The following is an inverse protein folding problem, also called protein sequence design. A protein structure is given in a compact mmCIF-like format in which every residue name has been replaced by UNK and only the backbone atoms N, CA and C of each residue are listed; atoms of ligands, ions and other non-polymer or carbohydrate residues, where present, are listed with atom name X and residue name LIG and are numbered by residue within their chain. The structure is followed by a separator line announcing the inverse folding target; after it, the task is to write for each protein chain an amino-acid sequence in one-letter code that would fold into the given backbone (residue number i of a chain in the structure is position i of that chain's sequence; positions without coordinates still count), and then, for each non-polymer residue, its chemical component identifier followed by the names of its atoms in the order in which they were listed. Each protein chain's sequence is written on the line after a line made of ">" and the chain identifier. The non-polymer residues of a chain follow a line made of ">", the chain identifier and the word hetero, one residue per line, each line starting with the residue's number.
data_IF_753864986731
#
_entry.id   IF_753864986731
#
_cell.length_a   1.000
_cell.length_b   1.000
_cell.length_c   1.000
_cell.angle_alpha   90.00
_cell.angle_beta   90.00
_cell.angle_gamma   90.00
#
_symmetry.space_group_name_H-M   'P 1'
#
loop_
_entity.id
_entity.type
_entity.pdbx_description
1 polymer ?
#
# COMPACT_ATOMS: atom_id res chain seq x y z
N UNK A 1 -43.09 -7.70 -17.04
CA UNK A 1 -42.25 -6.86 -16.59
C UNK A 1 -42.66 -5.72 -16.03
N UNK A 2 -42.12 -5.46 -14.50
CA UNK A 2 -41.94 -4.76 -13.29
C UNK A 2 -40.87 -3.65 -13.83
N UNK A 3 -41.33 -2.57 -14.35
CA UNK A 3 -40.62 -1.52 -14.69
C UNK A 3 -39.91 -0.97 -13.40
N UNK A 4 -38.62 -0.53 -13.13
CA UNK A 4 -38.59 0.14 -11.67
C UNK A 4 -39.01 1.04 -12.51
N UNK A 5 -39.66 2.17 -10.73
CA UNK A 5 -40.56 3.33 -10.84
C UNK A 5 -38.97 4.44 -10.29
N UNK A 6 -38.45 4.46 -11.94
CA UNK A 6 -37.27 5.40 -11.98
C UNK A 6 -37.72 6.63 -11.80
N UNK A 7 -36.70 8.11 -11.31
CA UNK A 7 -37.74 8.93 -10.94
C UNK A 7 -37.57 10.55 -11.60
N UNK A 8 -38.34 10.31 -13.13
CA UNK A 8 -38.05 11.30 -14.24
C UNK A 8 -37.64 12.01 -13.79
N UNK A 9 -37.85 13.31 -13.00
CA UNK A 9 -37.35 14.65 -12.58
C UNK A 9 -35.65 14.54 -11.88
N UNK A 10 -34.86 13.60 -12.13
CA UNK A 10 -33.77 13.61 -11.39
C UNK A 10 -32.72 12.93 -12.71
N UNK A 11 -31.74 13.60 -12.52
CA UNK A 11 -30.50 12.86 -13.55
C UNK A 11 -29.91 10.75 -12.50
N UNK A 12 -29.95 10.47 -13.42
CA UNK A 12 -29.64 9.07 -12.58
C UNK A 12 -28.74 7.90 -13.55
N UNK A 13 -28.20 6.76 -12.76
CA UNK A 13 -27.57 5.84 -13.61
C UNK A 13 -27.81 4.79 -13.30
N UNK A 14 -28.73 4.09 -14.07
CA UNK A 14 -29.32 2.41 -13.49
C UNK A 14 -28.13 1.44 -14.34
N UNK A 15 -28.31 0.48 -13.25
CA UNK A 15 -27.42 -0.66 -13.31
C UNK A 15 -28.08 -1.93 -13.14
N UNK A 16 -28.27 -2.96 -14.05
CA UNK A 16 -28.95 -4.04 -13.86
C UNK A 16 -27.98 -5.55 -14.41
N UNK A 17 -27.56 -6.28 -13.23
CA UNK A 17 -26.59 -7.10 -13.33
C UNK A 17 -27.62 -8.44 -13.41
N UNK A 18 -27.51 -9.49 -14.14
CA UNK A 18 -28.00 -10.74 -14.51
C UNK A 18 -27.49 -11.67 -14.15
N UNK A 19 -27.74 -12.43 -12.26
CA UNK A 19 -27.21 -12.99 -12.06
C UNK A 19 -27.58 -14.89 -12.65
N UNK A 20 -28.73 -14.89 -13.09
CA UNK A 20 -29.08 -16.43 -14.08
C UNK A 20 -28.19 -16.04 -15.32
N UNK A 21 -28.70 -17.47 -16.06
CA UNK A 21 -28.37 -18.04 -17.48
C UNK A 21 -29.06 -16.98 -18.27
N UNK A 22 -28.85 -16.87 -19.32
CA UNK A 22 -30.05 -16.66 -20.53
C UNK A 22 -30.41 -17.54 -20.60
N UNK A 23 -32.05 -17.47 -20.88
CA UNK A 23 -32.90 -18.43 -20.85
C UNK A 23 -33.29 -19.76 -19.96
N UNK A 24 -32.84 -18.98 -17.98
CA UNK A 24 -33.28 -19.75 -17.40
C UNK A 24 -35.43 -19.13 -17.13
N UNK A 25 -35.79 -19.99 -16.95
CA UNK A 25 -37.60 -19.60 -16.84
C UNK A 25 -37.32 -18.35 -15.45
N UNK A 26 -36.92 -17.80 -14.38
CA UNK A 26 -36.98 -17.44 -13.35
C UNK A 26 -35.30 -16.45 -13.42
N UNK A 27 -35.71 -15.18 -13.97
CA UNK A 27 -34.57 -14.37 -13.85
C UNK A 27 -34.04 -13.76 -12.99
N UNK A 28 -32.94 -13.98 -12.52
CA UNK A 28 -32.60 -13.34 -11.32
C UNK A 28 -31.50 -12.22 -11.57
N UNK A 29 -31.50 -10.93 -10.88
CA UNK A 29 -30.81 -9.69 -11.30
C UNK A 29 -30.99 -9.17 -9.72
N UNK A 30 -29.34 -8.21 -10.10
CA UNK A 30 -29.23 -7.14 -9.11
C UNK A 30 -29.53 -6.18 -9.48
N UNK A 31 -29.80 -5.22 -8.73
CA UNK A 31 -30.23 -4.01 -9.50
C UNK A 31 -29.89 -2.49 -8.68
N UNK A 32 -29.38 -1.62 -9.31
CA UNK A 32 -28.89 -0.46 -8.41
C UNK A 32 -29.23 1.05 -9.12
N UNK A 33 -28.90 1.85 -8.79
CA UNK A 33 -29.36 3.77 -9.12
C UNK A 33 -28.75 4.16 -8.58
N UNK A 34 -28.27 5.06 -8.95
CA UNK A 34 -27.27 5.98 -8.71
C UNK A 34 -27.91 7.42 -8.98
N UNK A 35 -28.81 8.37 -8.31
CA UNK A 35 -29.24 9.51 -8.56
C UNK A 35 -27.88 10.53 -8.64
N UNK A 36 -27.93 11.84 -9.24
CA UNK A 36 -27.21 13.11 -9.28
C UNK A 36 -27.62 14.34 -9.15
N UNK A 37 -27.02 15.06 -8.43
CA UNK A 37 -27.64 16.48 -8.55
C UNK A 37 -27.30 17.26 -9.68
N UNK A 38 -27.94 18.87 -9.66
CA UNK A 38 -27.57 19.17 -11.07
C UNK A 38 -25.87 19.73 -11.20
N UNK A 39 -25.31 19.16 -10.58
CA UNK A 39 -23.68 19.26 -10.95
C UNK A 39 -23.17 17.95 -11.04
N UNK A 40 -23.71 17.21 -11.37
CA UNK A 40 -23.41 15.72 -11.59
C UNK A 40 -22.85 15.02 -10.77
N UNK A 41 -22.82 15.69 -9.17
CA UNK A 41 -22.14 14.68 -8.18
C UNK A 41 -23.30 13.90 -7.76
N UNK A 42 -23.04 12.30 -7.28
CA UNK A 42 -24.22 11.52 -6.82
C UNK A 42 -24.36 12.09 -5.74
N UNK A 43 -25.84 11.68 -5.70
CA UNK A 43 -26.45 12.66 -4.49
C UNK A 43 -27.15 11.20 -2.98
N UNK A 44 -27.93 10.21 -3.95
CA UNK A 44 -28.33 8.90 -3.44
C UNK A 44 -27.86 7.74 -4.27
N UNK A 45 -27.63 6.61 -3.61
CA UNK A 45 -27.43 5.40 -4.13
C UNK A 45 -28.47 4.33 -3.85
N UNK A 46 -28.93 3.78 -4.38
CA UNK A 46 -30.27 2.66 -4.27
C UNK A 46 -29.76 1.17 -4.61
N UNK A 47 -29.84 0.50 -4.13
CA UNK A 47 -30.04 -1.31 -4.24
C UNK A 47 -31.03 -1.34 -4.14
N UNK A 48 -31.72 -1.78 -5.59
CA UNK A 48 -33.27 -1.95 -5.58
C UNK A 48 -33.59 -3.52 -5.02
N UNK A 49 -34.64 -3.69 -3.66
CA UNK A 49 -34.41 -5.18 -3.44
C UNK A 49 -33.38 -5.64 -2.89
N UNK A 50 -32.54 -4.63 -2.49
CA UNK A 50 -31.72 -5.96 -1.93
C UNK A 50 -31.42 -5.56 -0.56
N UNK A 51 -32.24 -5.13 0.01
CA UNK A 51 -32.37 -5.24 2.02
C UNK A 51 -32.90 -6.57 2.14
N UNK A 52 -32.60 -6.93 3.79
CA UNK A 52 -32.55 -7.89 4.26
C UNK A 52 -34.17 -8.36 4.27
N UNK A 53 -34.89 -7.64 4.40
CA UNK A 53 -36.37 -7.96 4.47
C UNK A 53 -36.84 -8.23 2.74
N UNK A 54 -37.53 -9.15 2.73
CA UNK A 54 -38.15 -9.50 1.14
C UNK A 54 -38.81 -8.10 0.92
N UNK A 55 -38.21 -7.35 -0.52
CA UNK A 55 -38.94 -6.23 -1.38
C UNK A 55 -38.56 -4.90 -0.36
N UNK A 56 -37.55 -4.83 0.15
CA UNK A 56 -36.98 -3.58 0.95
C UNK A 56 -35.64 -3.25 -0.05
N UNK A 57 -35.62 -1.69 -0.20
CA UNK A 57 -34.61 -0.89 -0.87
C UNK A 57 -33.45 -1.16 0.40
N UNK A 58 -32.46 -0.67 0.09
CA UNK A 58 -30.61 -0.24 0.61
C UNK A 58 -30.43 0.83 0.09
N UNK A 59 -30.60 1.69 0.88
CA UNK A 59 -30.08 2.89 0.58
C UNK A 59 -28.75 3.88 1.35
N UNK A 60 -27.69 4.09 0.30
CA UNK A 60 -26.74 5.00 0.38
C UNK A 60 -26.58 6.54 0.53
N UNK A 61 -27.07 7.52 1.09
CA UNK A 61 -27.11 8.81 1.24
C UNK A 61 -25.68 9.25 0.91
N UNK A 62 -26.05 10.51 -0.05
CA UNK A 62 -24.69 11.08 -0.17
C UNK A 62 -25.30 12.54 0.03
N UNK A 63 -24.11 13.11 1.71
CA UNK A 63 -24.26 14.43 1.92
C UNK A 63 -23.22 15.08 1.58
N UNK A 64 -23.18 16.29 1.39
CA UNK A 64 -22.12 17.30 1.11
C UNK A 64 -22.13 18.45 1.72
N UNK A 65 -20.98 18.68 2.42
CA UNK A 65 -21.16 19.63 3.42
C UNK A 65 -21.01 21.13 2.59
N UNK A 66 -21.62 22.22 3.10
CA UNK A 66 -21.64 23.61 2.91
C UNK A 66 -20.70 23.99 1.93
N UNK A 67 -19.55 23.49 1.98
CA UNK A 67 -18.14 23.63 0.96
C UNK A 67 -18.09 22.67 -0.24
N UNK A 68 -19.37 21.70 -0.45
CA UNK A 68 -19.46 20.78 -0.97
C UNK A 68 -18.61 19.62 -1.22
N UNK A 69 -17.62 19.24 -0.44
CA UNK A 69 -17.08 18.18 0.12
C UNK A 69 -17.81 16.99 0.62
N UNK A 70 -17.71 15.74 0.49
CA UNK A 70 -18.41 14.68 1.38
C UNK A 70 -17.27 14.33 2.64
N UNK A 71 -17.93 15.24 3.75
CA UNK A 71 -17.23 14.81 5.06
C UNK A 71 -17.75 13.84 5.45
N UNK A 72 -19.19 13.17 5.43
CA UNK A 72 -19.36 12.01 5.82
C UNK A 72 -19.52 10.67 4.77
N UNK A 73 -19.43 9.81 5.41
CA UNK A 73 -19.81 8.48 4.26
C UNK A 73 -20.69 7.61 5.26
N UNK A 74 -21.98 7.59 4.36
CA UNK A 74 -22.82 7.04 5.52
C UNK A 74 -22.74 5.23 4.99
N UNK A 75 -22.99 4.51 5.67
CA UNK A 75 -23.71 3.09 6.21
C UNK A 75 -24.58 3.04 5.21
N UNK A 76 -25.43 1.67 4.50
CA UNK A 76 -26.29 1.52 3.67
C UNK A 76 -27.33 1.42 4.86
N UNK A 77 -28.40 2.69 4.14
CA UNK A 77 -29.67 2.34 5.25
C UNK A 77 -30.16 1.59 4.65
N UNK A 78 -31.39 0.16 5.67
CA UNK A 78 -32.40 -0.42 4.89
C UNK A 78 -33.83 0.23 4.68
N UNK A 79 -34.49 0.45 3.78
CA UNK A 79 -35.48 0.84 4.30
C UNK A 79 -37.09 -0.06 4.32
N UNK A 80 -38.48 0.66 4.85
CA UNK A 80 -39.41 -0.22 4.96
C UNK A 80 -39.95 -1.12 4.05
N UNK A 81 -39.51 -0.62 2.85
CA UNK A 81 -40.33 -1.34 1.27
C UNK A 81 -39.03 -0.89 0.23
N UNK A 82 -39.53 -1.44 -0.86
CA UNK A 82 -39.14 -0.95 -2.33
C UNK A 82 -39.97 0.16 -3.06
N UNK A 83 -39.09 1.16 -3.13
CA UNK A 83 -39.63 1.68 -4.33
C UNK A 83 -39.55 1.66 -5.66
N UNK A 84 -39.16 0.49 -6.08
CA UNK A 84 -38.58 -0.16 -7.07
C UNK A 84 -37.59 0.75 -8.01
N UNK A 85 -36.74 1.57 -6.98
CA UNK A 85 -35.36 2.40 -7.37
C UNK A 85 -35.78 3.83 -7.26
N UNK A 86 -37.36 4.12 -7.02
CA UNK A 86 -37.22 5.58 -7.05
C UNK A 86 -36.95 6.36 -5.84
N UNK A 87 -36.19 7.65 -6.45
CA UNK A 87 -35.27 8.40 -4.71
C UNK A 87 -36.11 8.67 -3.67
N UNK A 88 -35.68 8.06 -2.50
CA UNK A 88 -35.82 8.84 -0.73
C UNK A 88 -35.80 9.99 -0.68
N UNK A 89 -36.83 10.75 0.10
CA UNK A 89 -37.02 11.95 0.43
C UNK A 89 -35.38 11.72 1.38
N UNK A 90 -34.36 12.86 1.13
CA UNK A 90 -32.86 12.56 2.08
C UNK A 90 -33.05 14.17 2.69
N UNK A 91 -32.42 14.76 3.85
CA UNK A 91 -32.71 15.83 4.61
C UNK A 91 -31.49 15.84 4.10
N UNK A 92 -30.47 17.15 3.20
CA UNK A 92 -29.77 17.64 2.95
C UNK A 92 -28.71 19.12 3.47
N UNK A 93 -29.43 18.91 5.15
CA UNK A 93 -28.94 20.15 5.80
C UNK A 93 -27.16 20.25 5.96
N UNK A 94 -26.64 21.05 5.64
CA UNK A 94 -25.12 20.81 5.59
C UNK A 94 -25.05 21.66 6.29
N UNK A 95 -25.45 22.30 7.56
CA UNK A 95 -25.28 23.16 8.68
C UNK A 95 -25.23 22.26 10.06
N UNK A 96 -26.26 21.22 10.04
CA UNK A 96 -26.28 20.30 11.51
C UNK A 96 -25.18 19.02 11.51
N UNK A 97 -24.50 18.95 12.17
CA UNK A 97 -23.68 17.50 13.15
C UNK A 97 -25.04 16.38 13.67
N UNK A 98 -26.20 16.88 13.72
CA UNK A 98 -27.17 15.89 13.86
C UNK A 98 -28.03 15.32 12.71
N UNK A 99 -27.80 14.97 11.52
CA UNK A 99 -28.38 14.15 11.07
C UNK A 99 -27.78 12.92 10.79
N UNK A 100 -28.28 11.90 11.40
CA UNK A 100 -28.00 10.55 11.77
C UNK A 100 -28.18 9.48 10.61
N UNK A 101 -29.54 9.84 10.51
CA UNK A 101 -30.22 9.19 9.55
C UNK A 101 -30.46 10.16 8.47
N UNK A 102 -29.95 10.39 7.08
CA UNK A 102 -30.59 10.92 6.09
C UNK A 102 -31.72 10.80 5.48
N UNK A 103 -31.74 9.62 5.54
CA UNK A 103 -32.98 9.03 4.95
C UNK A 103 -33.77 7.89 5.64
N UNK A 104 -35.34 7.71 5.89
CA UNK A 104 -36.14 7.74 6.68
C UNK A 104 -35.33 5.87 6.90
N UNK A 105 -35.11 5.39 7.92
CA UNK A 105 -34.58 3.98 8.17
C UNK A 105 -35.57 3.32 9.45
N UNK A 106 -36.17 1.51 9.58
CA UNK A 106 -36.53 0.92 9.99
C UNK A 106 -35.61 1.04 11.50
N UNK A 107 -36.53 1.26 13.01
CA UNK A 107 -35.45 2.11 13.97
C UNK A 107 -35.49 0.14 14.71
N UNK A 108 -36.03 -0.90 13.81
CA UNK A 108 -35.54 -2.09 14.40
C UNK A 108 -33.95 -2.67 14.17
N UNK A 109 -33.26 -1.89 12.78
CA UNK A 109 -32.10 -2.41 12.70
C UNK A 109 -30.67 -1.34 13.55
N UNK A 110 -31.45 -0.35 12.97
CA UNK A 110 -30.42 0.47 13.90
C UNK A 110 -30.98 1.70 14.46
N UNK A 111 -30.59 1.74 15.87
CA UNK A 111 -31.26 2.75 17.05
C UNK A 111 -31.38 4.27 16.41
N UNK A 112 -32.11 4.86 16.82
CA UNK A 112 -32.32 6.44 16.17
C UNK A 112 -31.42 7.15 16.50
N UNK A 113 -30.67 6.40 17.81
CA UNK A 113 -29.45 7.59 18.22
C UNK A 113 -27.93 7.46 18.01
N UNK A 114 -28.14 5.95 16.85
CA UNK A 114 -26.49 5.73 16.75
C UNK A 114 -26.13 6.33 15.16
N UNK A 115 -24.47 6.29 15.59
CA UNK A 115 -23.92 7.31 14.58
C UNK A 115 -23.40 6.00 13.18
N UNK A 116 -24.18 6.25 11.96
CA UNK A 116 -24.36 4.90 10.70
C UNK A 116 -23.43 5.72 9.84
N UNK A 117 -22.41 6.73 10.33
CA UNK A 117 -21.02 6.94 9.23
C UNK A 117 -20.12 7.10 9.97
N UNK A 118 -19.24 7.27 9.08
CA UNK A 118 -17.69 7.69 9.28
C UNK A 118 -17.45 9.41 9.10
N UNK A 119 -16.82 9.89 9.91
CA UNK A 119 -16.69 11.50 9.54
C UNK A 119 -15.62 11.79 9.63
N UNK A 120 -15.19 12.68 8.74
CA UNK A 120 -13.63 13.08 8.64
C UNK A 120 -14.22 14.71 8.87
N UNK A 121 -13.23 15.36 9.56
CA UNK A 121 -12.98 16.74 10.06
C UNK A 121 -12.16 17.12 9.66
N UNK A 122 -12.04 18.39 9.35
CA UNK A 122 -11.25 18.87 8.30
C UNK A 122 -10.73 20.68 8.63
N UNK A 123 -9.73 20.75 8.58
CA UNK A 123 -8.58 22.19 8.74
C UNK A 123 -9.70 22.51 7.99
N UNK A 124 -9.69 24.01 8.58
CA UNK A 124 -10.74 25.18 8.05
C UNK A 124 -9.44 26.32 6.88
N UNK A 125 -9.31 25.49 6.20
CA UNK A 125 -7.71 25.71 5.52
C UNK A 125 -8.19 25.34 4.04
N UNK A 126 -7.78 26.22 2.68
CA UNK A 126 -7.95 25.61 1.36
C UNK A 126 -7.13 24.32 0.79
N UNK A 127 -6.33 24.18 2.03
CA UNK A 127 -6.06 22.67 1.74
C UNK A 127 -6.74 21.68 1.97
N UNK A 128 -7.69 21.97 2.54
CA UNK A 128 -8.81 20.78 3.29
C UNK A 128 -8.04 19.64 3.77
N UNK A 129 -6.91 19.49 4.62
CA UNK A 129 -6.53 18.29 5.45
C UNK A 129 -6.95 17.76 6.18
N UNK A 130 -7.30 16.78 6.45
CA UNK A 130 -8.26 15.56 7.60
C UNK A 130 -7.40 15.91 8.63
N UNK A 131 -8.11 16.56 9.80
CA UNK A 131 -7.97 16.66 11.52
C UNK A 131 -8.12 14.98 12.40
N UNK A 132 -9.12 15.23 11.84
CA UNK A 132 -10.13 13.69 12.95
C UNK A 132 -10.76 13.12 11.76
N UNK A 133 -10.32 11.81 12.13
CA UNK A 133 -11.43 10.90 11.08
C UNK A 133 -11.81 10.13 12.26
N UNK A 134 -13.44 9.78 12.02
CA UNK A 134 -14.56 9.23 13.34
C UNK A 134 -14.87 8.11 12.54
N UNK A 135 -14.97 6.49 13.11
CA UNK A 135 -15.59 5.63 12.44
C UNK A 135 -16.88 5.12 12.85
N UNK A 136 -17.56 4.94 12.15
CA UNK A 136 -19.08 4.44 12.68
C UNK A 136 -19.15 4.09 14.43
N UNK A 137 -20.33 4.21 14.38
CA UNK A 137 -20.86 3.77 16.11
C UNK A 137 -20.43 5.11 17.00
N UNK A 138 -21.88 5.38 18.05
CA UNK A 138 -21.83 6.24 18.89
C UNK A 138 -20.50 6.01 20.22
N UNK A 139 -20.16 5.39 20.16
CA UNK A 139 -18.92 4.98 21.05
C UNK A 139 -17.86 5.47 20.45
N UNK A 140 -17.58 5.57 19.14
CA UNK A 140 -15.95 5.48 18.46
C UNK A 140 -16.57 7.34 18.76
N UNK A 141 -17.31 8.28 18.64
CA UNK A 141 -17.36 9.50 18.45
C UNK A 141 -16.53 10.26 19.71
N UNK A 142 -15.88 9.35 20.54
CA UNK A 142 -14.67 9.52 21.70
C UNK A 142 -13.35 9.08 21.25
N UNK A 143 -13.78 8.53 20.40
CA UNK A 143 -11.96 7.43 19.83
C UNK A 143 -11.61 8.11 18.82
N UNK A 144 -11.64 9.28 18.25
CA UNK A 144 -10.85 10.13 16.93
C UNK A 144 -9.54 9.60 16.63
N UNK A 145 -9.55 8.78 15.67
CA UNK A 145 -8.28 9.12 14.72
C UNK A 145 -7.45 10.65 14.74
N UNK A 146 -6.76 11.30 15.46
CA UNK A 146 -6.37 12.20 15.31
C UNK A 146 -4.92 12.66 14.32
N UNK A 147 -4.99 13.43 13.42
CA UNK A 147 -3.85 14.19 12.16
C UNK A 147 -3.40 15.35 12.87
N UNK A 148 -2.21 15.40 12.63
CA UNK A 148 -1.38 16.58 13.21
C UNK A 148 -0.18 16.72 11.65
N UNK A 149 -0.15 18.05 11.69
CA UNK A 149 0.71 18.52 10.31
C UNK A 149 1.45 19.84 11.11
N UNK A 150 2.52 19.17 11.07
CA UNK A 150 3.67 19.89 11.74
C UNK A 150 5.16 20.06 11.00
N UNK A 151 6.28 20.36 11.17
CA UNK A 151 7.81 20.15 10.90
C UNK A 151 8.48 19.72 11.71
N UNK A 152 9.36 19.04 11.45
CA UNK A 152 10.49 18.47 12.38
C UNK A 152 11.42 19.80 13.14
N UNK A 153 11.53 19.26 14.75
CA UNK A 153 12.65 19.64 15.35
C UNK A 153 13.98 19.78 15.56
N UNK A 154 15.29 20.58 15.92
CA UNK A 154 16.39 20.03 15.89
C UNK A 154 16.70 18.75 16.46
N UNK A 155 17.61 17.50 15.88
CA UNK A 155 17.33 16.33 17.02
C UNK A 155 16.09 15.27 16.73
N UNK A 156 15.09 15.50 15.69
CA UNK A 156 14.68 14.37 15.60
C UNK A 156 14.81 13.69 14.65
N UNK A 157 15.26 13.42 13.52
CA UNK A 157 15.86 12.82 12.35
C UNK A 157 17.03 12.91 11.92
N UNK A 158 18.09 11.24 11.89
CA UNK A 158 18.89 11.35 11.77
C UNK A 158 19.10 11.58 10.22
N UNK A 159 20.22 12.41 9.60
CA UNK A 159 20.27 12.26 8.65
C UNK A 159 21.28 11.94 7.70
N UNK A 160 20.71 10.47 6.88
CA UNK A 160 21.73 9.47 6.42
C UNK A 160 22.08 10.45 4.86
N UNK A 161 22.89 9.97 4.36
CA UNK A 161 23.25 10.52 3.20
C UNK A 161 24.34 9.24 2.72
N UNK A 162 24.22 8.88 1.18
CA UNK A 162 24.88 7.93 0.19
C UNK A 162 25.83 8.30 -0.37
N UNK A 163 26.83 7.31 -0.96
CA UNK A 163 27.73 7.74 -2.50
C UNK A 163 27.14 6.54 -2.80
N UNK A 164 26.83 6.81 -4.43
CA UNK A 164 26.88 5.47 -5.18
C UNK A 164 27.61 5.40 -6.37
N UNK A 165 28.19 4.21 -5.98
CA UNK A 165 28.93 3.87 -7.36
C UNK A 165 28.52 2.96 -8.55
N UNK A 166 28.87 3.03 -9.81
CA UNK A 166 28.30 1.88 -10.46
C UNK A 166 29.45 0.66 -10.55
N UNK A 167 28.81 -0.24 -10.75
CA UNK A 167 29.78 -1.56 -10.76
C UNK A 167 28.67 -2.91 -11.33
N UNK A 168 29.34 -3.91 -12.24
CA UNK A 168 28.89 -5.02 -12.19
C UNK A 168 27.06 -4.73 -12.96
N UNK A 169 26.78 -3.55 -13.73
CA UNK A 169 25.76 -3.08 -14.64
C UNK A 169 24.60 -2.98 -13.41
N UNK A 170 24.75 -2.30 -11.97
CA UNK A 170 23.91 -2.39 -10.93
C UNK A 170 24.81 -0.98 -10.42
N UNK A 171 24.08 -0.65 -9.61
CA UNK A 171 24.29 0.89 -8.80
C UNK A 171 24.09 0.05 -6.67
N UNK A 172 25.36 0.59 -6.83
CA UNK A 172 26.33 0.52 -5.39
C UNK A 172 26.01 1.36 -4.39
N UNK A 173 25.58 1.40 -2.89
CA UNK A 173 26.06 1.95 -2.39
C UNK A 173 27.38 1.46 -1.73
N UNK A 174 28.46 2.92 -2.42
CA UNK A 174 29.82 3.22 -2.08
C UNK A 174 29.90 3.86 -0.48
N UNK A 175 29.40 4.19 0.11
CA UNK A 175 29.43 4.84 1.66
C UNK A 175 27.66 5.02 1.78
N UNK A 176 28.00 4.83 3.30
CA UNK A 176 26.58 5.76 4.06
C UNK A 176 27.19 5.93 5.10
N UNK A 177 26.74 7.43 4.86
CA UNK A 177 26.96 7.98 6.06
C UNK A 177 25.98 9.00 7.11
N UNK A 178 25.66 8.66 8.02
CA UNK A 178 24.98 9.82 8.83
C UNK A 178 25.77 10.64 9.72
N UNK A 179 25.05 11.96 9.50
CA UNK A 179 25.82 13.45 9.39
C UNK A 179 24.97 14.26 10.23
N UNK A 180 24.52 13.74 11.32
CA UNK A 180 24.10 14.47 12.82
C UNK A 180 22.28 14.16 12.36
N UNK A 181 21.64 15.20 12.29
CA UNK A 181 20.40 15.03 12.38
C UNK A 181 20.22 16.40 11.55
N UNK A 182 18.90 16.68 11.36
CA UNK A 182 18.17 17.14 10.35
C UNK A 182 18.09 18.95 11.39
N UNK A 183 18.29 20.12 10.42
CA UNK A 183 17.89 20.94 11.61
C UNK A 183 16.62 20.94 11.62
N UNK A 184 15.91 22.20 12.66
CA UNK A 184 14.32 22.58 12.55
C UNK A 184 13.91 22.81 11.23
N UNK A 185 12.90 22.34 11.01
CA UNK A 185 11.68 22.89 9.91
C UNK A 185 12.38 22.31 8.69
N UNK A 186 13.09 21.37 8.12
CA UNK A 186 13.47 20.94 6.89
C UNK A 186 12.87 19.70 6.37
N UNK A 187 11.78 19.21 7.45
CA UNK A 187 11.59 18.01 6.92
C UNK A 187 9.72 18.19 7.46
N UNK A 188 8.67 17.54 6.58
CA UNK A 188 7.14 18.03 6.81
C UNK A 188 7.13 16.18 8.11
N UNK A 189 6.60 17.30 9.10
CA UNK A 189 6.05 15.90 10.32
C UNK A 189 4.55 15.74 10.02
N UNK A 190 4.02 14.59 10.02
CA UNK A 190 2.84 14.12 10.01
C UNK A 190 2.59 13.42 11.61
N UNK A 191 1.83 13.38 12.51
CA UNK A 191 1.76 13.23 13.56
C UNK A 191 -0.11 12.29 13.03
N UNK A 192 0.15 11.03 13.97
CA UNK A 192 -1.22 10.10 13.63
C UNK A 192 -1.40 9.25 15.29
N UNK A 193 -2.32 10.11 15.57
CA UNK A 193 -2.90 9.31 17.20
C UNK A 193 -3.89 8.18 16.72
N UNK A 194 -4.00 7.43 17.22
CA UNK A 194 -5.04 5.95 16.54
C UNK A 194 -6.22 6.00 17.63
N UNK A 195 -7.18 5.68 17.79
CA UNK A 195 -8.31 5.65 19.13
C UNK A 195 -8.10 5.34 20.03
N UNK A 196 -6.95 4.32 20.14
CA UNK A 196 -6.41 4.18 21.64
C UNK A 196 -5.40 5.17 22.62
N UNK A 197 -5.25 6.05 21.31
CA UNK A 197 -4.11 6.93 21.79
C UNK A 197 -2.51 6.69 21.47
N UNK A 198 -2.19 5.82 20.83
CA UNK A 198 -0.71 5.06 19.73
C UNK A 198 -0.78 6.25 19.49
N UNK A 199 0.56 6.56 19.19
CA UNK A 199 0.92 7.63 18.28
C UNK A 199 2.44 7.29 17.38
N UNK A 200 2.09 7.50 16.41
CA UNK A 200 3.43 7.27 15.39
C UNK A 200 3.27 9.12 14.16
N UNK A 201 4.53 8.78 14.31
CA UNK A 201 5.11 10.41 13.15
C UNK A 201 5.59 9.37 12.03
N UNK A 202 4.93 10.30 10.94
CA UNK A 202 6.12 10.17 9.57
C UNK A 202 6.68 11.31 9.27
N UNK A 203 8.11 11.19 9.11
CA UNK A 203 8.84 12.73 8.53
C UNK A 203 8.85 12.42 6.85
N UNK A 204 9.08 13.36 6.21
CA UNK A 204 9.36 13.37 4.39
C UNK A 204 9.97 14.74 4.66
N UNK A 205 10.75 14.34 3.05
CA UNK A 205 11.97 15.25 2.56
C UNK A 205 10.63 16.23 1.65
N UNK A 206 10.88 17.34 0.82
CA UNK A 206 10.16 18.36 0.25
C UNK A 206 10.02 17.51 -1.05
N UNK A 207 10.56 16.46 -1.75
CA UNK A 207 10.01 15.43 -2.80
C UNK A 207 9.03 14.32 -2.30
N UNK A 208 8.56 14.59 -1.20
CA UNK A 208 7.73 13.48 -0.84
C UNK A 208 8.22 11.97 0.08
N UNK A 209 9.31 11.84 -0.41
CA UNK A 209 9.99 10.44 0.43
C UNK A 209 10.30 10.52 1.74
N UNK A 210 9.31 9.03 2.01
CA UNK A 210 9.39 8.89 3.57
C UNK A 210 10.64 8.93 3.91
N UNK A 211 11.83 9.34 4.78
CA UNK A 211 12.59 9.40 5.10
C UNK A 211 12.67 8.43 6.92
N UNK A 212 11.63 8.59 7.82
CA UNK A 212 11.77 8.46 9.47
C UNK A 212 9.58 7.94 9.37
N UNK A 213 9.36 6.84 9.98
CA UNK A 213 8.13 6.40 10.47
C UNK A 213 9.07 5.91 11.75
N UNK A 214 7.96 6.85 12.46
CA UNK A 214 8.33 6.73 14.23
C UNK A 214 6.79 5.84 15.25
N UNK A 215 7.36 4.99 15.62
CA UNK A 215 6.28 4.22 16.56
C UNK A 215 6.72 4.61 18.10
N UNK A 216 6.12 5.32 18.83
CA UNK A 216 5.70 5.82 19.92
C UNK A 216 4.99 4.44 21.09
N UNK A 217 5.46 4.24 22.28
CA UNK A 217 5.21 3.50 23.04
C UNK A 217 5.18 4.12 24.51
N UNK A 218 3.99 4.11 25.44
CA UNK A 218 4.21 4.81 26.41
C UNK A 218 3.63 6.44 26.27
N UNK A 219 3.28 6.83 27.27
CA UNK A 219 2.52 8.28 27.53
C UNK A 219 3.98 9.40 26.57
N UNK A 220 3.52 10.09 25.54
CA UNK A 220 4.44 11.38 25.57
C UNK A 220 3.52 12.63 26.24
N UNK A 221 4.49 12.78 27.32
CA UNK A 221 4.35 14.25 27.99
C UNK A 221 5.11 15.45 26.92
N UNK A 222 3.74 15.68 26.08
CA UNK A 222 4.23 16.84 25.73
C UNK A 222 3.54 17.99 26.78
N UNK A 223 4.79 18.93 27.74
CA UNK A 223 4.38 19.96 28.28
C UNK A 223 4.88 21.15 27.49
N UNK A 224 3.59 21.77 27.32
CA UNK A 224 3.14 22.99 27.28
C UNK A 224 2.74 23.79 27.52
N UNK A 225 3.79 24.44 28.66
CA UNK A 225 3.64 25.24 29.62
C UNK A 225 4.39 25.46 30.76
N UNK A 226 4.81 26.19 31.60
CA UNK A 226 5.47 25.99 32.69
C UNK A 226 5.23 25.01 33.94
N UNK A 227 6.17 23.79 33.85
CA UNK A 227 5.69 22.69 34.81
C UNK A 227 5.99 23.41 36.60
N UNK A 228 4.45 23.07 36.66
CA UNK A 228 4.43 23.14 38.39
C UNK A 228 4.91 21.75 38.24
N UNK A 229 5.55 21.69 39.49
CA UNK A 229 6.79 20.79 40.07
C UNK A 229 5.95 20.00 41.68
N UNK A 230 4.67 19.25 40.92
CA UNK A 230 4.36 18.41 42.36
C UNK A 230 3.58 17.11 42.19
N UNK A 231 4.50 16.02 41.00
CA UNK A 231 3.80 15.01 41.11
C UNK A 231 5.22 14.03 41.05
N UNK A 232 5.34 12.85 42.12
CA UNK A 232 6.57 12.30 42.59
C UNK A 232 6.77 10.99 41.48
N UNK A 233 5.85 11.16 40.32
CA UNK A 233 5.68 9.45 39.40
C UNK A 233 6.82 10.01 38.29
N UNK A 234 8.06 9.35 38.52
CA UNK A 234 8.59 9.84 37.26
C UNK A 234 7.35 8.61 36.10
N UNK A 235 7.29 9.85 34.96
CA UNK A 235 6.28 9.00 34.05
C UNK A 235 6.85 7.70 33.25
N UNK A 236 6.68 6.91 33.13
CA UNK A 236 6.89 6.16 31.51
C UNK A 236 7.42 6.73 30.36
N UNK A 237 8.68 6.94 30.23
CA UNK A 237 9.53 8.02 29.76
C UNK A 237 9.28 6.95 28.15
N UNK A 238 8.36 8.04 27.37
CA UNK A 238 8.17 7.25 25.74
C UNK A 238 9.38 6.96 25.17
N UNK A 239 9.13 5.88 24.52
CA UNK A 239 9.75 5.03 23.93
C UNK A 239 10.56 4.99 22.19
N UNK A 240 10.58 5.43 21.44
CA UNK A 240 10.55 5.39 19.92
C UNK A 240 10.99 4.61 19.23
N UNK A 241 10.63 4.12 18.25
CA UNK A 241 10.77 3.25 17.31
C UNK A 241 10.93 3.57 16.35
N UNK A 242 12.53 3.69 16.00
CA UNK A 242 12.29 4.56 14.39
C UNK A 242 12.73 4.06 13.39
N UNK A 243 12.15 3.59 12.42
CA UNK A 243 12.25 2.77 11.22
C UNK A 243 12.59 4.18 9.79
N UNK A 244 13.98 3.79 9.48
CA UNK A 244 14.61 4.88 8.75
C UNK A 244 14.78 4.37 7.21
N UNK A 245 14.40 5.21 5.95
CA UNK A 245 14.18 4.74 5.11
C UNK A 245 15.40 5.82 4.05
N UNK A 246 16.43 5.57 3.41
CA UNK A 246 17.75 5.66 3.20
C UNK A 246 17.20 5.38 1.49
N UNK A 247 17.24 7.05 0.67
CA UNK A 247 17.19 6.74 -1.21
C UNK A 247 18.61 7.48 -1.39
N UNK A 248 19.55 6.88 -2.26
CA UNK A 248 20.36 7.24 -3.39
C UNK A 248 20.19 8.51 -4.00
N UNK A 249 21.47 9.09 -4.68
CA UNK A 249 20.79 9.86 -5.37
C UNK A 249 20.35 9.64 -6.45
N UNK A 250 19.95 9.07 -7.03
CA UNK A 250 18.76 8.51 -8.01
C UNK A 250 17.09 7.81 -7.89
N UNK A 251 16.88 8.71 -6.25
CA UNK A 251 15.06 8.14 -5.79
C UNK A 251 14.94 6.92 -5.21
N UNK A 252 16.18 5.73 -5.77
CA UNK A 252 16.03 4.67 -5.12
C UNK A 252 16.18 4.01 -3.53
N UNK A 253 15.23 3.61 -2.99
CA UNK A 253 15.46 3.13 -1.42
C UNK A 253 16.31 2.26 -1.23
N UNK A 254 17.74 2.84 -0.79
CA UNK A 254 19.07 1.73 -1.02
C UNK A 254 19.20 0.93 0.74
N UNK A 255 18.73 1.99 1.74
CA UNK A 255 18.78 0.67 3.31
C UNK A 255 17.32 1.50 3.64
N UNK A 256 16.32 0.46 4.69
CA UNK A 256 15.66 -0.44 5.47
C UNK A 256 16.20 0.04 6.41
N UNK A 257 15.72 0.87 7.33
CA UNK A 257 17.20 0.90 8.88
C UNK A 257 16.17 0.43 9.85
N UNK A 258 16.12 -0.79 10.43
CA UNK A 258 15.19 -1.10 11.84
C UNK A 258 15.40 -0.33 13.26
N UNK A 259 14.60 -0.57 13.72
CA UNK A 259 14.13 0.16 15.11
C UNK A 259 15.61 0.01 16.00
N UNK A 260 16.29 -1.09 15.70
CA UNK A 260 17.24 -2.17 16.12
C UNK A 260 18.23 -1.29 15.72
N UNK A 261 18.59 -1.05 14.42
CA UNK A 261 19.90 -0.78 14.02
C UNK A 261 19.69 0.94 14.40
N UNK A 262 18.06 1.17 14.05
CA UNK A 262 18.96 2.97 14.40
C UNK A 262 18.79 3.41 15.70
N UNK A 263 18.83 2.84 16.76
CA UNK A 263 19.12 3.27 17.74
C UNK A 263 20.47 2.88 18.46
N UNK A 264 21.30 2.16 17.18
CA UNK A 264 23.11 1.82 17.39
C UNK A 264 23.45 3.04 16.43
N UNK A 265 22.81 3.69 15.69
CA UNK A 265 23.19 4.89 14.69
C UNK A 265 22.92 6.11 15.80
N UNK A 266 21.87 6.24 16.38
CA UNK A 266 21.62 7.22 17.60
C UNK A 266 22.83 7.63 18.47
N UNK A 267 22.93 6.15 18.98
CA UNK A 267 24.48 6.30 20.05
C UNK A 267 25.72 6.95 19.34
N UNK A 268 25.78 6.35 17.52
CA UNK A 268 26.99 7.53 17.39
C UNK A 268 26.48 8.04 15.71
N UNK A 269 25.97 9.14 16.14
CA UNK A 269 25.35 9.95 14.83
C UNK A 269 26.37 10.25 13.85
N UNK A 270 27.46 10.20 13.97
CA UNK A 270 28.72 10.91 12.95
C UNK A 270 29.34 9.72 12.46
N UNK A 271 28.91 8.94 11.62
CA UNK A 271 29.74 7.48 11.34
C UNK A 271 29.53 7.64 9.67
N UNK A 272 30.37 6.60 9.13
CA UNK A 272 30.71 6.54 7.76
C UNK A 272 30.85 5.01 7.67
N UNK A 273 30.29 4.21 6.91
CA UNK A 273 30.42 3.12 6.49
C UNK A 273 30.89 2.65 5.30
N UNK A 274 31.78 2.70 4.97
CA UNK A 274 31.95 2.47 3.39
C UNK A 274 32.14 0.98 2.60
N UNK A 275 31.90 0.78 1.83
CA UNK A 275 31.41 -0.38 0.80
C UNK A 275 30.49 -1.62 1.05
N UNK A 276 29.69 -1.42 2.12
CA UNK A 276 29.05 -2.39 2.66
C UNK A 276 28.10 -3.90 2.06
N UNK A 277 28.69 -3.79 1.36
CA UNK A 277 28.36 -4.98 -0.05
C UNK A 277 29.59 -6.05 0.46
N UNK A 278 30.89 -5.04 0.17
CA UNK A 278 32.19 -6.18 0.15
C UNK A 278 32.89 -6.14 1.65
N UNK A 279 32.54 -5.28 2.71
CA UNK A 279 33.16 -4.80 3.64
C UNK A 279 31.63 -5.09 4.97
N UNK A 280 31.53 -6.74 5.06
CA UNK A 280 30.36 -7.08 5.88
C UNK A 280 30.35 -6.17 7.24
N UNK A 281 29.29 -5.13 7.70
CA UNK A 281 28.60 -4.72 8.84
C UNK A 281 27.67 -5.24 9.44
N UNK A 282 27.96 -5.60 10.47
CA UNK A 282 26.84 -6.15 12.04
C UNK A 282 25.69 -5.85 12.20
N UNK A 283 26.03 -4.20 12.01
CA UNK A 283 24.37 -3.62 12.07
C UNK A 283 23.79 -3.75 10.85
N UNK A 284 24.24 -3.58 9.39
CA UNK A 284 23.74 -3.81 8.35
C UNK A 284 23.03 -4.94 7.70
N UNK A 285 23.67 -5.86 8.22
CA UNK A 285 23.74 -7.47 8.02
C UNK A 285 22.44 -8.26 8.21
N UNK A 286 22.54 -7.58 10.15
CA UNK A 286 21.62 -8.39 11.17
C UNK A 286 20.64 -7.48 10.85
N UNK A 287 20.10 -6.54 10.49
CA UNK A 287 19.47 -4.99 11.27
C UNK A 287 18.92 -4.50 9.92
N UNK A 288 19.60 -4.40 8.96
CA UNK A 288 19.11 -3.46 8.02
C UNK A 288 18.37 -4.64 6.63
N UNK A 289 17.73 -3.99 6.06
CA UNK A 289 17.35 -4.09 4.58
C UNK A 289 18.32 -3.42 3.50
N UNK A 290 18.59 -3.93 2.78
CA UNK A 290 19.52 -3.16 1.95
C UNK A 290 19.33 -3.80 0.42
N UNK A 291 19.34 -2.80 -0.53
CA UNK A 291 19.01 -3.13 -1.78
C UNK A 291 19.62 -2.08 -3.32
N UNK A 292 19.99 -3.13 -4.00
CA UNK A 292 20.98 -2.81 -5.25
C UNK A 292 19.79 -2.68 -6.79
N UNK A 293 19.91 -1.85 -7.54
CA UNK A 293 19.19 -1.50 -8.39
C UNK A 293 20.07 -1.55 -9.58
N UNK A 294 19.45 -2.16 -10.80
CA UNK A 294 20.33 -1.29 -12.22
C UNK A 294 20.25 -0.24 -12.97
N UNK A 295 20.64 0.16 -14.12
CA UNK A 295 20.42 1.40 -14.74
C UNK A 295 19.14 1.68 -14.98
N UNK A 296 18.00 0.72 -14.76
CA UNK A 296 16.18 0.81 -15.12
C UNK A 296 15.70 0.94 -14.09
N UNK A 297 16.21 0.68 -13.19
CA UNK A 297 15.66 1.35 -11.63
C UNK A 297 15.19 -0.34 -10.97
N UNK A 298 15.56 -1.67 -11.67
CA UNK A 298 14.80 -2.41 -11.39
C UNK A 298 15.63 -3.09 -10.43
N UNK A 299 15.28 -3.84 -9.13
CA UNK A 299 16.10 -4.60 -7.80
C UNK A 299 16.67 -5.30 -8.72
N UNK A 300 17.82 -5.96 -8.56
CA UNK A 300 18.56 -6.69 -8.99
C UNK A 300 19.74 -7.65 -7.73
N UNK A 301 19.27 -7.07 -6.92
CA UNK A 301 19.96 -7.42 -5.20
C UNK A 301 19.12 -6.98 -3.99
N UNK A 302 19.34 -8.10 -3.32
CA UNK A 302 18.64 -7.92 -1.92
C UNK A 302 19.40 -8.31 -0.80
N UNK A 303 19.31 -7.71 0.50
CA UNK A 303 19.51 -9.01 1.38
C UNK A 303 18.77 -8.05 2.55
N UNK A 304 18.12 -9.01 3.32
CA UNK A 304 17.38 -9.38 4.48
C UNK A 304 18.09 -9.44 5.72
N UNK A 305 17.71 -8.93 7.06
CA UNK A 305 18.25 -8.76 7.79
C UNK A 305 18.30 -10.23 8.18
N UNK A 306 19.79 -10.54 9.12
CA UNK A 306 20.33 -11.84 8.94
C UNK A 306 20.10 -12.73 7.97
N UNK A 307 20.02 -12.79 6.74
CA UNK A 307 19.85 -13.42 5.63
C UNK A 307 21.26 -13.39 4.56
N UNK A 308 21.68 -13.82 3.97
CA UNK A 308 22.55 -13.24 3.04
C UNK A 308 21.98 -12.92 1.53
N UNK A 309 22.36 -12.58 0.51
CA UNK A 309 22.42 -11.64 -0.78
C UNK A 309 21.37 -12.61 -1.77
N UNK A 310 20.63 -12.00 -2.28
CA UNK A 310 19.60 -12.83 -2.93
C UNK A 310 19.45 -11.62 -4.47
N UNK A 311 19.91 -12.79 -5.23
CA UNK A 311 20.08 -11.84 -6.54
C UNK A 311 19.01 -12.16 -7.50
N UNK A 312 18.59 -10.86 -8.58
CA UNK A 312 17.81 -11.05 -9.40
C UNK A 312 18.33 -10.53 -10.47
N UNK A 313 17.62 -11.45 -11.97
CA UNK A 313 18.09 -11.49 -13.34
C UNK A 313 16.56 -11.39 -14.35
N UNK A 314 16.93 -10.48 -14.91
CA UNK A 314 15.11 -10.07 -15.98
C UNK A 314 15.77 -9.94 -17.22
N UNK A 315 14.73 -10.72 -17.97
CA UNK A 315 14.85 -10.64 -19.83
C UNK A 315 14.90 -9.01 -19.86
N UNK A 316 14.53 -8.94 -21.43
CA UNK A 316 14.40 -8.08 -21.93
C UNK A 316 13.17 -7.54 -21.76
N UNK A 317 12.45 -8.63 -21.55
CA UNK A 317 10.49 -7.77 -21.30
C UNK A 317 10.63 -7.65 -20.21
N UNK A 318 11.42 -7.06 -19.06
CA UNK A 318 11.36 -6.82 -17.81
C UNK A 318 10.92 -7.89 -16.68
N UNK A 319 11.20 -9.12 -17.24
CA UNK A 319 10.69 -10.24 -16.27
C UNK A 319 11.40 -10.95 -15.44
N UNK A 320 11.01 -11.23 -14.29
CA UNK A 320 12.54 -11.85 -13.38
C UNK A 320 12.33 -13.17 -13.77
N UNK A 321 13.28 -13.78 -14.68
CA UNK A 321 13.74 -15.55 -14.65
C UNK A 321 14.83 -15.54 -14.33
N UNK A 322 15.51 -15.40 -13.70
CA UNK A 322 16.07 -16.22 -12.26
C UNK A 322 16.30 -15.46 -11.39
N UNK A 323 16.46 -15.93 -10.14
CA UNK A 323 16.82 -15.57 -8.75
C UNK A 323 17.52 -16.64 -8.40
N UNK A 324 18.52 -16.49 -7.15
CA UNK A 324 19.54 -16.96 -6.20
C UNK A 324 19.35 -16.24 -4.95
N UNK A 325 19.00 -17.32 -4.01
CA UNK A 325 19.30 -16.85 -2.65
C UNK A 325 20.60 -17.75 -2.43
N UNK A 326 21.53 -17.12 -0.48
CA UNK A 326 22.34 -16.98 -0.74
C UNK A 326 22.64 -19.00 -0.54
N UNK A 327 21.66 -19.76 -0.23
CA UNK A 327 21.83 -21.42 0.37
C UNK A 327 22.18 -21.67 -1.44
N UNK A 328 21.03 -21.17 -2.30
CA UNK A 328 21.07 -21.91 -3.80
C UNK A 328 23.17 -21.51 -4.40
N UNK A 329 23.88 -20.73 -3.83
CA UNK A 329 24.97 -20.43 -4.18
C UNK A 329 26.14 -21.81 -2.97
N UNK A 330 25.67 -22.54 -2.15
CA UNK A 330 26.48 -23.48 -1.75
C UNK A 330 25.93 -24.83 -2.60
N UNK A 331 27.19 -25.97 -2.08
CA UNK A 331 26.83 -27.25 -2.15
C UNK A 331 25.43 -27.39 -1.57
N UNK A 332 25.34 -27.46 -0.25
CA UNK A 332 24.72 -27.58 1.13
C UNK A 332 23.18 -27.23 1.02
N UNK A 333 22.56 -26.84 -0.30
CA UNK A 333 21.20 -27.22 -0.46
C UNK A 333 20.16 -28.14 -1.06
N UNK A 334 18.72 -28.04 -1.13
CA UNK A 334 17.96 -29.26 -1.61
C UNK A 334 18.26 -29.53 -3.18
N UNK A 335 18.98 -29.61 -3.78
CA UNK A 335 19.85 -28.94 -5.16
C UNK A 335 20.48 -30.62 -5.21
N UNK A 336 21.27 -30.17 -4.11
CA UNK A 336 23.09 -30.61 -4.50
C UNK A 336 23.90 -30.12 -4.97
N UNK A 337 23.88 -28.90 -5.36
CA UNK A 337 24.61 -27.94 -5.99
C UNK A 337 24.41 -26.48 -6.16
N UNK A 338 25.59 -25.91 -6.95
CA UNK A 338 24.86 -24.53 -7.06
C UNK A 338 24.18 -24.17 -8.43
N UNK A 339 23.39 -22.97 -7.93
CA UNK A 339 22.64 -22.65 -9.04
C UNK A 339 21.56 -21.62 -8.89
N UNK A 340 20.69 -21.63 -10.02
CA UNK A 340 18.79 -20.40 -10.01
C UNK A 340 18.10 -21.11 -9.94
N UNK A 341 17.13 -20.74 -9.33
CA UNK A 341 15.70 -20.97 -9.92
C UNK A 341 15.24 -19.87 -11.01
N UNK A 342 14.62 -20.48 -11.62
CA UNK A 342 14.46 -20.23 -13.11
C UNK A 342 12.72 -19.88 -13.25
N UNK A 343 12.33 -18.92 -14.23
CA UNK A 343 11.11 -18.65 -14.37
C UNK A 343 10.65 -18.29 -15.64
N UNK A 344 10.36 -19.75 -16.46
CA UNK A 344 9.68 -19.22 -17.71
C UNK A 344 8.27 -19.10 -18.06
N UNK A 345 8.15 -17.88 -18.99
CA UNK A 345 7.31 -17.29 -19.60
C UNK A 345 6.34 -17.41 -20.67
N UNK A 346 5.34 -17.58 -21.25
CA UNK A 346 4.38 -17.18 -22.79
C UNK A 346 4.60 -16.43 -22.63
N UNK A 347 4.32 -15.84 -23.96
CA UNK A 347 3.85 -14.42 -25.27
C UNK A 347 3.00 -13.43 -24.55
N UNK A 348 1.98 -14.00 -23.66
CA UNK A 348 1.60 -13.44 -22.97
C UNK A 348 2.03 -12.89 -21.25
N UNK A 349 2.95 -13.54 -20.85
CA UNK A 349 3.51 -12.91 -19.54
C UNK A 349 2.93 -14.00 -18.28
N UNK A 350 2.53 -15.46 -18.60
CA UNK A 350 1.77 -16.06 -17.87
C UNK A 350 3.04 -17.23 -17.25
N UNK A 351 3.14 -17.06 -16.46
CA UNK A 351 4.33 -18.50 -15.86
C UNK A 351 3.75 -19.78 -16.54
N UNK A 352 4.82 -20.54 -17.15
CA UNK A 352 4.60 -22.01 -17.97
C UNK A 352 5.17 -23.07 -16.99
N UNK A 353 6.57 -22.64 -16.37
CA UNK A 353 6.74 -23.75 -15.40
C UNK A 353 8.49 -22.92 -14.75
N UNK A 354 8.71 -23.26 -13.91
CA UNK A 354 9.95 -23.18 -12.87
C UNK A 354 10.63 -24.39 -12.67
N UNK A 355 12.03 -24.43 -11.93
CA UNK A 355 12.98 -25.49 -11.96
C UNK A 355 14.38 -24.96 -11.76
N UNK A 356 14.87 -25.24 -11.10
CA UNK A 356 16.53 -25.36 -10.82
C UNK A 356 17.44 -25.59 -12.30
N UNK A 357 18.20 -24.41 -12.44
CA UNK A 357 19.18 -24.38 -13.07
C UNK A 357 20.45 -24.26 -12.77
N UNK A 358 21.22 -25.82 -12.66
CA UNK A 358 22.30 -25.83 -11.89
C UNK A 358 23.82 -25.07 -12.59
N UNK A 359 23.90 -23.90 -12.23
CA UNK A 359 24.96 -22.92 -12.92
C UNK A 359 25.91 -22.13 -11.74
N UNK A 360 26.73 -21.66 -11.64
CA UNK A 360 27.81 -21.32 -10.82
C UNK A 360 27.96 -19.86 -11.25
N UNK A 361 27.58 -19.41 -12.55
CA UNK A 361 27.94 -17.92 -13.16
C UNK A 361 27.16 -17.09 -12.26
N UNK A 362 28.03 -15.50 -12.49
CA UNK A 362 27.36 -14.78 -11.54
C UNK A 362 25.78 -13.99 -11.99
N UNK A 363 25.23 -12.83 -11.46
CA UNK A 363 24.23 -12.39 -11.56
C UNK A 363 24.47 -11.69 -12.93
N UNK A 364 25.49 -10.93 -12.61
CA UNK A 364 26.36 -9.94 -14.30
C UNK A 364 26.12 -10.89 -15.21
N UNK A 365 26.79 -12.10 -15.21
CA UNK A 365 27.10 -12.93 -16.51
C UNK A 365 25.46 -13.47 -16.65
N UNK A 366 24.48 -14.02 -15.82
CA UNK A 366 23.39 -14.78 -16.40
C UNK A 366 22.69 -13.42 -16.79
N UNK A 367 22.88 -12.17 -16.49
CA UNK A 367 22.18 -11.22 -17.50
C UNK A 367 22.44 -10.44 -18.55
N UNK A 368 23.48 -10.30 -18.80
CA UNK A 368 24.42 -10.49 -19.93
C UNK A 368 24.28 -11.68 -21.33
N UNK A 369 24.24 -12.68 -20.86
CA UNK A 369 23.61 -14.11 -21.92
C UNK A 369 22.01 -13.55 -22.11
N UNK A 370 21.65 -13.38 -21.06
CA UNK A 370 20.03 -13.02 -21.09
C UNK A 370 19.50 -11.61 -22.00
N UNK A 371 20.51 -10.94 -22.22
CA UNK A 371 20.53 -9.74 -23.00
C UNK A 371 21.69 -9.62 -24.46
N UNK A 372 22.18 -10.93 -24.38
CA UNK A 372 22.54 -11.46 -25.91
C UNK A 372 21.94 -12.51 -26.52
N UNK A 373 20.93 -12.89 -25.72
CA UNK A 373 20.29 -14.23 -26.42
C UNK A 373 19.39 -14.04 -28.23
N UNK A 374 20.08 -14.60 -28.85
CA UNK A 374 19.31 -13.88 -30.31
C UNK A 374 18.55 -15.38 -30.68
N UNK A 375 18.59 -16.70 -30.29
CA UNK A 375 17.78 -17.14 -30.46
C UNK A 375 15.93 -17.30 -30.20
N UNK A 376 16.07 -16.46 -28.89
CA UNK A 376 14.87 -16.72 -28.11
C UNK A 376 14.75 -15.22 -27.46
N UNK A 377 14.70 -14.06 -28.12
CA UNK A 377 15.60 -12.73 -27.66
C UNK A 377 14.26 -12.19 -26.90
N UNK A 378 13.33 -12.85 -26.74
CA UNK A 378 11.78 -12.63 -25.69
C UNK A 378 11.83 -13.26 -25.01
N UNK A 379 12.36 -14.26 -24.56
CA UNK A 379 12.67 -15.27 -23.64
C UNK A 379 11.31 -16.02 -23.25
N UNK A 380 10.99 -16.43 -24.48
CA UNK A 380 9.21 -16.99 -24.44
C UNK A 380 8.97 -18.30 -24.70
N UNK A 381 8.61 -18.63 -24.18
CA UNK A 381 8.05 -20.24 -24.15
C UNK A 381 6.71 -20.68 -25.13
N UNK A 382 7.48 -21.04 -26.12
CA UNK A 382 6.11 -21.46 -27.15
C UNK A 382 6.04 -23.03 -27.51
N UNK A 383 4.65 -23.32 -27.48
CA UNK A 383 4.38 -24.87 -27.46
C UNK A 383 4.21 -25.15 -29.41
N UNK A 384 5.08 -25.66 -29.31
CA UNK A 384 5.55 -26.38 -30.49
C UNK A 384 4.68 -27.69 -31.11
N UNK A 385 3.50 -27.62 -31.88
CA UNK A 385 3.27 -29.05 -32.20
C UNK A 385 3.89 -29.97 -33.64
N UNK A 386 4.69 -30.35 -32.87
CA UNK A 386 5.10 -31.63 -33.64
C UNK A 386 4.55 -32.44 -34.65
N UNK A 387 4.19 -32.51 -36.00
CA UNK A 387 3.21 -32.94 -36.70
C UNK A 387 4.14 -33.60 -37.96
N UNK A 388 4.50 -35.19 -37.82
CA UNK A 388 5.29 -35.47 -38.75
C UNK A 388 4.18 -36.56 -39.51
N UNK A 389 3.53 -36.37 -40.26
CA UNK A 389 2.32 -36.97 -41.10
C UNK A 389 0.87 -36.74 -40.64
N UNK A 390 -0.04 -37.42 -40.93
CA UNK A 390 -1.53 -37.40 -40.17
C UNK A 390 -1.61 -37.84 -38.73
N UNK A 391 -0.85 -37.96 -37.74
CA UNK A 391 -0.95 -37.81 -36.60
C UNK A 391 0.14 -36.56 -35.92
N UNK A 392 -0.56 -36.11 -35.29
CA UNK A 392 0.09 -34.88 -34.55
C UNK A 392 0.24 -35.83 -32.74
N UNK A 393 1.61 -36.31 -32.73
CA UNK A 393 1.85 -36.71 -31.25
C UNK A 393 1.79 -35.34 -29.67
N UNK A 394 1.73 -35.41 -28.91
CA UNK A 394 1.24 -34.44 -27.77
C UNK A 394 2.88 -33.63 -27.84
N UNK A 395 2.22 -32.28 -26.99
CA UNK A 395 3.51 -30.88 -27.41
C UNK A 395 4.71 -31.44 -26.56
N UNK A 396 5.93 -31.31 -26.91
CA UNK A 396 7.37 -31.39 -26.32
C UNK A 396 7.61 -29.76 -26.23
N UNK A 397 7.85 -29.30 -25.38
CA UNK A 397 8.29 -28.10 -24.73
C UNK A 397 9.94 -27.82 -25.12
N UNK A 398 10.19 -27.38 -25.62
CA UNK A 398 11.73 -27.06 -26.38
C UNK A 398 12.71 -25.75 -25.65
N UNK A 399 12.93 -26.71 -24.56
CA UNK A 399 13.65 -25.51 -23.60
C UNK A 399 15.02 -25.52 -24.49
N UNK A 400 15.37 -24.18 -24.78
CA UNK A 400 16.69 -23.41 -25.12
C UNK A 400 17.35 -23.05 -23.82
N UNK A 401 17.70 -23.93 -23.24
CA UNK A 401 19.16 -23.60 -22.01
C UNK A 401 20.37 -24.99 -22.38
N UNK A 402 20.73 -25.00 -23.53
CA UNK A 402 21.69 -25.75 -23.72
C UNK A 402 22.99 -24.51 -24.27
N UNK A 403 23.94 -23.79 -23.63
CA UNK A 403 25.08 -23.09 -23.92
C UNK A 403 26.10 -23.74 -23.15
#
# INVERSE_FOLDING_TARGET
>A
MYHSQLTQSENYVYSKTYLSAPGDSIQRSSEMVTYFDGLGRPKQTIQIKGGKTANSDLVIPIIYDCFGRQAREYMPIPQYGSNDGGIYPQSSDCSTDGNHFPVSSPTTIYSSSEKIYSKKVLENSPLDRIQQQIQPGSEWQNHPVNFAYQTNKAGDVLKFTTQTLTRDGAFYTNTLTVNGYYTASKLYKNKVSDEDGSVSYEFKNGEGQTLLVRKVIGQEIEIEGPVEMNSFAAPAVAQYFDTYYVYNEYNQLVFVISPLASAEFRANSTQTINDPKNFPNTILDNLCYQYNYDGRNRLVEKKLPGKGWEYMVYDKQDRLVLTQDANLRTNTNNFGGKGWIFTKYDKLGRVVYTGFFSNTATRLAMQNALNSMQANPYNNEERTLHCRGCRCITPRLLSQLEV
#
